data_IF_149915048666
#
_entry.id   IF_149915048666
#
_cell.length_a   1.000
_cell.length_b   1.000
_cell.length_c   1.000
_cell.angle_alpha   90.00
_cell.angle_beta   90.00
_cell.angle_gamma   90.00
#
_symmetry.space_group_name_H-M   'P 1'
#
loop_
_entity.id
_entity.type
_entity.pdbx_description
1 polymer ?
#
# COMPACT_ATOMS: atom_id res chain seq x y z
N UNK A 1 -8.82 8.89 -28.96
CA UNK A 1 -8.98 7.77 -29.40
C UNK A 1 -8.12 6.81 -28.79
N UNK A 2 -9.24 5.98 -27.67
CA UNK A 2 -8.32 4.51 -26.77
C UNK A 2 -8.06 3.53 -27.95
N UNK A 3 -6.76 3.43 -28.11
CA UNK A 3 -6.47 1.56 -28.79
C UNK A 3 -6.83 0.61 -28.07
N UNK A 4 -7.63 0.26 -28.58
CA UNK A 4 -8.63 -0.75 -28.19
C UNK A 4 -7.46 -2.45 -28.01
N UNK A 5 -7.10 -2.50 -27.20
CA UNK A 5 -6.47 -3.83 -27.29
C UNK A 5 -7.10 -5.07 -27.18
N UNK A 6 -6.80 -5.92 -28.35
CA UNK A 6 -8.21 -7.08 -28.65
C UNK A 6 -8.07 -8.27 -27.17
N UNK A 7 -6.72 -8.21 -26.30
CA UNK A 7 -7.15 -8.84 -25.41
C UNK A 7 -8.22 -8.74 -24.12
N UNK A 8 -8.65 -7.55 -24.37
CA UNK A 8 -9.78 -7.10 -23.57
C UNK A 8 -8.98 -5.89 -22.49
N UNK A 9 -8.01 -6.03 -22.27
CA UNK A 9 -7.31 -5.06 -20.75
C UNK A 9 -7.54 -3.28 -21.35
N UNK A 10 -8.41 -2.72 -20.77
CA UNK A 10 -8.14 -1.40 -21.47
C UNK A 10 -7.05 -0.82 -20.61
N UNK A 11 -6.08 0.00 -21.28
CA UNK A 11 -5.08 0.37 -20.55
C UNK A 11 -5.51 1.92 -20.21
N UNK A 12 -5.24 2.42 -19.09
CA UNK A 12 -5.10 3.84 -18.68
C UNK A 12 -3.71 4.44 -18.77
N UNK A 13 -3.71 5.45 -18.93
CA UNK A 13 -2.07 6.30 -19.00
C UNK A 13 -1.15 5.85 -18.06
N UNK A 14 -1.64 5.42 -17.10
CA UNK A 14 -0.51 4.93 -15.67
C UNK A 14 -0.84 3.62 -15.23
N UNK A 15 -1.68 2.52 -15.90
CA UNK A 15 -1.04 0.92 -15.68
C UNK A 15 -2.60 0.84 -16.17
N UNK A 16 -2.91 -0.84 -16.18
CA UNK A 16 -3.71 -1.67 -16.92
C UNK A 16 -5.25 -1.59 -15.95
N UNK A 17 -5.94 -1.44 -16.61
CA UNK A 17 -7.33 -2.23 -15.33
C UNK A 17 -7.39 -3.74 -15.90
N UNK A 18 -7.55 -4.09 -14.37
CA UNK A 18 -8.04 -5.72 -14.09
C UNK A 18 -9.97 -5.19 -14.02
N UNK A 19 -10.20 -6.30 -15.34
CA UNK A 19 -11.45 -6.18 -15.39
C UNK A 19 -12.62 -7.17 -14.69
N UNK A 20 -11.76 -8.46 -14.69
CA UNK A 20 -12.33 -9.14 -13.35
C UNK A 20 -12.26 -8.78 -12.69
N UNK A 21 -11.17 -8.21 -11.83
CA UNK A 21 -11.25 -7.55 -10.19
C UNK A 21 -12.35 -6.83 -10.27
N UNK A 22 -12.68 -5.55 -11.21
CA UNK A 22 -13.37 -4.87 -11.07
C UNK A 22 -14.65 -5.29 -10.90
N UNK A 23 -15.12 -6.30 -11.98
CA UNK A 23 -16.82 -7.03 -11.60
C UNK A 23 -16.85 -7.58 -10.88
N UNK A 24 -15.51 -8.39 -10.03
CA UNK A 24 -16.18 -8.81 -8.56
C UNK A 24 -16.19 -7.80 -7.66
N UNK A 25 -15.98 -6.76 -8.10
CA UNK A 25 -16.13 -5.53 -6.46
C UNK A 25 -17.97 -5.27 -6.81
N UNK A 26 -18.20 -5.15 -8.15
CA UNK A 26 -19.60 -4.81 -8.42
C UNK A 26 -20.43 -5.76 -8.11
N UNK A 27 -20.04 -7.29 -8.39
CA UNK A 27 -21.26 -7.74 -8.74
C UNK A 27 -21.06 -8.83 -6.61
N UNK A 28 -20.04 -8.69 -6.43
CA UNK A 28 -19.88 -9.07 -4.38
C UNK A 28 -21.41 -9.14 -4.46
N UNK A 29 -22.43 -10.35 -3.44
CA UNK A 29 -23.69 -10.28 -3.12
C UNK A 29 -23.32 -9.42 -1.82
N UNK A 30 -24.66 -9.01 -1.10
CA UNK A 30 -24.79 -7.41 -0.37
C UNK A 30 -24.39 -8.92 1.09
N UNK A 31 -24.57 -9.66 1.22
CA UNK A 31 -24.14 -10.67 2.24
C UNK A 31 -22.62 -11.28 2.57
N UNK A 32 -22.14 -11.09 1.42
CA UNK A 32 -20.48 -11.64 1.29
C UNK A 32 -19.83 -9.95 1.16
N UNK A 33 -20.11 -8.53 1.25
CA UNK A 33 -19.83 -7.47 0.91
C UNK A 33 -19.47 -6.95 2.56
N UNK A 34 -18.22 -6.78 2.31
CA UNK A 34 -17.83 -5.71 3.60
C UNK A 34 -16.31 -4.59 2.96
N UNK A 35 -16.14 -4.37 4.17
CA UNK A 35 -14.62 -3.22 4.24
C UNK A 35 -13.47 -3.59 3.40
N UNK A 36 -12.90 -2.85 2.54
CA UNK A 36 -12.42 -3.28 1.70
C UNK A 36 -11.09 -2.02 1.28
N UNK A 37 -9.77 -2.26 2.22
CA UNK A 37 -8.92 -1.52 1.59
C UNK A 37 -8.28 -0.74 0.61
N UNK A 38 -8.93 0.32 -0.16
CA UNK A 38 -7.86 0.50 -1.35
C UNK A 38 -6.37 0.85 -1.19
N UNK A 39 -5.48 0.21 -1.38
CA UNK A 39 -3.86 0.30 -1.45
C UNK A 39 -3.12 1.48 -2.82
N UNK A 40 -3.02 2.32 -2.72
CA UNK A 40 -2.44 3.30 -4.13
C UNK A 40 -1.28 3.10 -3.64
N UNK A 41 -0.10 2.87 -5.00
CA UNK A 41 1.18 2.99 -4.90
C UNK A 41 1.21 4.23 -6.15
N UNK A 42 1.79 5.50 -5.75
CA UNK A 42 1.37 6.24 -6.55
C UNK A 42 2.98 7.18 -7.12
N UNK A 43 3.48 6.95 -8.88
CA UNK A 43 4.38 7.82 -9.26
C UNK A 43 4.03 8.76 -9.74
N UNK A 44 4.39 10.23 -10.07
CA UNK A 44 3.68 11.30 -10.28
C UNK A 44 4.85 11.10 -11.99
N UNK A 45 4.34 11.81 -12.78
CA UNK A 45 5.03 13.00 -13.85
C UNK A 45 5.66 14.17 -13.20
N UNK A 46 6.87 14.49 -13.97
CA UNK A 46 7.97 15.33 -13.91
C UNK A 46 6.38 17.08 -13.81
N UNK A 47 5.79 16.76 -14.91
CA UNK A 47 4.78 17.76 -15.87
C UNK A 47 3.62 17.41 -15.80
N UNK A 48 2.33 17.76 -15.35
CA UNK A 48 1.27 17.08 -15.53
C UNK A 48 1.11 17.44 -16.85
N UNK A 49 0.01 15.97 -17.44
CA UNK A 49 -0.47 16.17 -18.69
C UNK A 49 -1.59 16.68 -19.23
N UNK A 50 -2.17 17.61 -19.19
CA UNK A 50 -4.00 17.47 -19.43
C UNK A 50 -4.05 17.53 -20.93
N UNK A 51 -5.07 16.73 -21.03
CA UNK A 51 -5.72 16.25 -22.48
C UNK A 51 -5.93 18.38 -23.42
N UNK A 52 -5.96 18.67 -22.98
CA UNK A 52 -6.80 20.12 -23.52
C UNK A 52 -4.93 21.02 -23.80
N UNK A 53 -3.85 20.65 -23.37
CA UNK A 53 -2.55 21.18 -23.35
C UNK A 53 -2.34 21.78 -22.70
N UNK A 54 -3.10 22.21 -21.35
CA UNK A 54 -2.82 22.97 -20.20
C UNK A 54 -1.43 22.39 -19.87
N UNK A 55 -0.66 23.26 -19.44
CA UNK A 55 0.62 22.66 -18.62
C UNK A 55 1.00 23.49 -17.59
N UNK A 56 2.28 22.96 -16.50
CA UNK A 56 2.37 24.50 -15.76
C UNK A 56 2.12 23.70 -14.20
N UNK A 57 1.82 23.00 -14.32
CA UNK A 57 1.70 22.19 -12.16
C UNK A 57 2.49 20.71 -12.81
N UNK A 58 3.20 20.65 -11.40
CA UNK A 58 3.70 19.26 -11.22
C UNK A 58 2.37 18.18 -11.25
N UNK A 59 2.79 16.97 -11.13
CA UNK A 59 1.97 15.40 -11.07
C UNK A 59 1.77 15.59 -10.18
N UNK A 60 2.42 15.73 -8.95
CA UNK A 60 1.79 16.01 -7.59
C UNK A 60 1.15 16.90 -7.21
N UNK A 61 1.20 17.91 -7.32
CA UNK A 61 0.24 19.13 -7.85
C UNK A 61 -0.60 18.79 -8.37
N UNK A 62 -1.26 18.22 -9.83
CA UNK A 62 -2.56 17.67 -9.95
C UNK A 62 -3.07 16.72 -9.33
N UNK A 63 -2.23 15.76 -8.15
CA UNK A 63 -2.72 14.97 -7.43
C UNK A 63 -3.20 15.54 -6.10
N UNK A 64 -2.78 16.56 -5.56
CA UNK A 64 -3.57 17.22 -4.35
C UNK A 64 -4.42 18.04 -4.94
N UNK A 65 -4.84 18.41 -6.20
CA UNK A 65 -6.12 19.18 -6.86
C UNK A 65 -7.16 18.03 -7.09
N UNK A 66 -6.46 16.35 -7.39
CA UNK A 66 -7.40 15.30 -7.70
C UNK A 66 -8.16 15.36 -6.17
N UNK A 67 -7.67 15.38 -5.28
CA UNK A 67 -8.06 14.66 -3.75
C UNK A 67 -10.12 14.77 -3.97
N UNK A 68 -10.16 14.01 -3.72
CA UNK A 68 -11.83 13.06 -3.76
C UNK A 68 -12.46 13.55 -2.45
N UNK A 69 -12.16 14.14 -1.65
CA UNK A 69 -12.52 14.18 -0.62
C UNK A 69 -14.39 14.18 -0.44
N UNK A 70 -14.64 14.84 -1.04
CA UNK A 70 -16.24 14.73 -1.18
C UNK A 70 -16.80 13.45 -1.94
N UNK A 71 -16.41 13.39 -2.72
CA UNK A 71 -16.99 11.88 -3.38
C UNK A 71 -16.75 10.59 -2.47
N UNK A 72 -15.49 10.62 -1.60
CA UNK A 72 -15.23 9.89 -0.78
C UNK A 72 -16.44 9.83 0.51
N UNK A 73 -16.60 10.92 1.16
CA UNK A 73 -17.55 11.01 2.57
C UNK A 73 -18.88 10.74 1.21
N UNK A 74 -19.20 10.64 0.57
CA UNK A 74 -20.73 10.59 0.12
C UNK A 74 -20.97 8.86 0.47
N UNK A 75 -20.03 8.23 -0.22
CA UNK A 75 -19.60 6.70 -0.24
C UNK A 75 -19.06 6.31 1.16
N UNK A 76 -19.31 7.20 2.04
CA UNK A 76 -18.85 6.51 3.20
C UNK A 76 -17.60 6.02 3.57
N UNK A 77 -16.82 5.92 2.47
CA UNK A 77 -15.32 5.79 2.37
C UNK A 77 -14.33 7.05 2.90
N UNK A 78 -12.66 6.60 3.48
CA UNK A 78 -12.19 7.96 4.15
C UNK A 78 -10.48 7.46 3.73
N UNK A 79 -9.95 8.23 3.86
CA UNK A 79 -8.28 8.33 3.72
C UNK A 79 -7.84 7.62 5.37
N UNK A 80 -6.84 6.64 5.32
CA UNK A 80 -7.29 6.14 6.65
C UNK A 80 -5.45 6.07 6.83
N UNK A 81 -4.68 6.11 5.67
CA UNK A 81 -3.47 6.39 5.76
C UNK A 81 -3.10 7.16 4.59
N UNK A 82 -2.09 8.41 4.57
CA UNK A 82 -1.03 9.31 3.52
C UNK A 82 -0.14 9.55 3.73
N UNK A 83 0.97 9.06 2.86
CA UNK A 83 2.59 8.89 3.18
C UNK A 83 3.18 9.23 1.60
N UNK A 84 3.99 10.02 2.00
CA UNK A 84 5.18 10.39 0.71
C UNK A 84 6.56 9.23 1.19
N UNK A 85 6.82 8.81 0.17
CA UNK A 85 7.91 8.20 -0.33
C UNK A 85 9.19 8.55 0.07
N UNK A 86 9.71 8.56 0.98
CA UNK A 86 11.25 9.00 1.50
C UNK A 86 12.28 8.26 0.83
N UNK A 87 12.09 6.81 0.70
CA UNK A 87 13.00 6.21 -0.03
C UNK A 87 12.50 5.08 -0.04
N UNK A 88 12.68 3.90 -1.68
CA UNK A 88 12.67 2.74 -2.01
C UNK A 88 13.95 1.85 -2.09
N UNK A 89 13.66 1.18 -0.91
CA UNK A 89 14.75 0.15 -0.81
C UNK A 89 14.87 -0.97 -2.03
N UNK A 90 13.60 -1.61 -1.90
CA UNK A 90 13.81 -3.22 -2.73
C UNK A 90 12.50 -2.81 -3.82
N UNK A 91 12.86 -2.83 -5.08
CA UNK A 91 11.49 -2.93 -6.07
C UNK A 91 12.34 -3.02 -7.53
N UNK A 92 11.89 -2.88 -8.51
CA UNK A 92 11.68 -2.98 -9.86
C UNK A 92 13.06 -1.70 -10.15
N UNK A 93 13.10 -0.62 -9.52
CA UNK A 93 13.66 0.46 -10.21
C UNK A 93 12.52 1.90 -10.19
N UNK A 94 11.53 1.49 -9.88
CA UNK A 94 10.51 2.75 -10.13
C UNK A 94 10.55 3.31 -8.70
N UNK A 95 10.89 4.32 -8.61
CA UNK A 95 10.58 5.69 -7.79
C UNK A 95 9.33 6.00 -7.36
N UNK A 96 8.59 4.72 -6.57
CA UNK A 96 7.34 5.55 -6.20
C UNK A 96 7.42 7.06 -5.12
N UNK A 97 6.76 8.00 -5.39
CA UNK A 97 6.55 9.25 -4.98
C UNK A 97 5.48 9.22 -3.39
N UNK A 98 4.69 8.78 -3.40
CA UNK A 98 3.35 8.66 -2.74
C UNK A 98 2.40 7.14 -2.31
N UNK A 99 2.33 6.70 -1.08
CA UNK A 99 1.05 5.45 -0.90
C UNK A 99 -0.04 6.11 0.02
N UNK A 100 -1.23 6.24 -0.52
CA UNK A 100 -2.25 6.01 -0.24
C UNK A 100 -3.05 5.16 0.50
N UNK A 101 -4.05 5.06 1.43
CA UNK A 101 -4.88 3.84 1.74
C UNK A 101 -5.79 4.47 2.37
N UNK A 102 -7.24 4.05 0.98
CA UNK A 102 -8.58 4.47 1.05
C UNK A 102 -9.51 2.82 2.17
N UNK A 103 -9.88 3.14 3.02
CA UNK A 103 -11.18 2.54 3.57
C UNK A 103 -12.36 2.63 3.13
N UNK A 104 -13.05 1.73 2.07
CA UNK A 104 -14.33 1.77 1.78
C UNK A 104 -15.32 1.01 2.49
N UNK A 105 -16.59 0.77 2.82
CA UNK A 105 -17.23 0.15 3.72
C UNK A 105 -17.72 -1.29 3.42
N UNK A 106 -17.88 -0.92 1.70
CA UNK A 106 -17.93 -2.22 0.98
C UNK A 106 -17.07 -2.69 -0.17
N UNK A 107 -17.25 -2.78 -0.84
CA UNK A 107 -16.48 -3.37 -2.77
C UNK A 107 -17.68 -2.50 -3.14
N UNK A 108 -18.84 -2.47 -3.38
CA UNK A 108 -19.73 -1.57 -4.16
C UNK A 108 -19.37 0.23 -4.08
N UNK A 109 -19.17 0.01 -2.69
CA UNK A 109 -19.28 1.84 -2.93
C UNK A 109 -17.62 1.86 -3.51
N UNK A 110 -16.53 1.56 -3.63
CA UNK A 110 -15.65 1.73 -4.47
C UNK A 110 -16.54 1.73 -5.83
N UNK A 111 -17.11 1.16 -6.50
CA UNK A 111 -17.74 1.30 -7.75
C UNK A 111 -18.30 2.59 -7.90
N UNK A 112 -19.59 2.65 -6.71
CA UNK A 112 -20.18 4.02 -6.61
C UNK A 112 -19.73 4.83 -6.82
N UNK A 113 -18.62 5.04 -6.04
CA UNK A 113 -17.84 6.35 -6.52
C UNK A 113 -17.02 6.46 -7.72
N UNK A 114 -16.29 5.49 -8.22
CA UNK A 114 -16.27 5.94 -9.77
C UNK A 114 -17.39 6.23 -10.44
N UNK A 115 -18.94 5.60 -10.48
CA UNK A 115 -19.74 6.28 -11.22
C UNK A 115 -20.21 7.78 -10.80
N UNK A 116 -19.57 8.10 -9.83
CA UNK A 116 -20.23 9.54 -9.44
C UNK A 116 -19.62 10.90 -10.20
N UNK A 117 -20.31 11.76 -10.77
CA UNK A 117 -19.95 12.91 -11.64
C UNK A 117 -18.68 13.89 -10.70
N UNK A 118 -19.08 14.03 -9.85
CA UNK A 118 -18.43 14.99 -8.97
C UNK A 118 -16.79 14.04 -8.78
N UNK A 119 -16.71 12.69 -8.72
CA UNK A 119 -15.32 12.06 -8.68
C UNK A 119 -14.79 12.35 -10.40
N UNK A 120 -15.65 12.01 -11.41
CA UNK A 120 -15.27 12.15 -12.55
C UNK A 120 -14.92 13.26 -13.52
N UNK A 121 -14.84 14.14 -12.85
CA UNK A 121 -14.62 15.91 -13.37
C UNK A 121 -13.13 15.86 -12.20
N UNK A 122 -13.22 15.40 -11.12
CA UNK A 122 -11.67 15.41 -10.36
C UNK A 122 -11.04 14.45 -11.14
N UNK A 123 -11.07 13.30 -11.85
CA UNK A 123 -10.98 12.52 -12.22
C UNK A 123 -9.12 12.52 -13.39
N UNK A 124 -9.68 13.80 -13.95
CA UNK A 124 -8.58 14.18 -14.94
C UNK A 124 -7.68 14.66 -14.49
N UNK A 125 -7.38 14.93 -13.39
CA UNK A 125 -6.07 15.44 -13.01
C UNK A 125 -5.64 14.16 -12.13
N UNK A 126 -6.13 13.43 -12.08
CA UNK A 126 -5.09 12.34 -11.74
C UNK A 126 -4.83 11.49 -13.04
N UNK A 127 -5.73 11.39 -14.25
CA UNK A 127 -4.86 11.18 -15.21
C UNK A 127 -3.85 11.81 -15.79
N UNK A 128 -3.71 13.41 -15.45
CA UNK A 128 -2.74 14.20 -15.98
C UNK A 128 -1.58 13.44 -15.14
N UNK A 129 -1.89 13.79 -14.10
CA UNK A 129 -0.54 14.12 -13.36
C UNK A 129 -0.03 12.52 -12.65
N UNK A 130 -0.45 10.98 -13.02
CA UNK A 130 -0.13 10.24 -12.55
C UNK A 130 0.92 9.73 -13.69
N UNK A 131 2.14 9.36 -13.21
CA UNK A 131 2.72 8.35 -14.89
C UNK A 131 2.52 6.93 -14.86
N UNK A 132 2.74 6.38 -12.84
CA UNK A 132 2.16 4.88 -12.98
C UNK A 132 1.31 4.89 -11.76
N UNK A 133 0.19 3.99 -11.07
CA UNK A 133 -0.34 3.35 -10.16
C UNK A 133 -0.33 2.11 -9.91
N UNK A 134 -0.42 1.72 -8.93
CA UNK A 134 -0.67 0.26 -8.01
C UNK A 134 -1.92 0.39 -7.59
N UNK A 135 -3.23 -0.07 -7.53
CA UNK A 135 -4.24 0.01 -7.10
C UNK A 135 -4.79 -1.35 -6.61
N UNK A 136 -4.19 -1.83 -5.12
CA UNK A 136 -4.77 -3.14 -4.59
C UNK A 136 -5.53 -2.85 -3.73
N UNK A 137 -6.88 -3.89 -3.90
CA UNK A 137 -7.84 -4.03 -2.92
C UNK A 137 -7.57 -5.02 -1.84
N UNK A 138 -6.93 -4.58 -0.71
CA UNK A 138 -6.70 -5.14 0.66
C UNK A 138 -7.80 -5.54 1.51
N UNK A 139 -7.57 -7.16 1.64
CA UNK A 139 -8.69 -7.38 3.08
C UNK A 139 -7.57 -7.31 4.24
N UNK A 140 -8.17 -7.24 5.54
CA UNK A 140 -6.64 -7.19 6.71
C UNK A 140 -7.13 -9.13 7.00
N UNK A 141 -5.64 -9.55 7.49
CA UNK A 141 -5.44 -10.74 8.10
C UNK A 141 -4.95 -10.20 9.34
N UNK A 142 -5.53 -10.82 10.09
CA UNK A 142 -5.33 -11.47 11.85
C UNK A 142 -2.99 -11.51 11.91
N UNK A 143 -3.17 -10.29 12.29
CA UNK A 143 -1.54 -10.35 12.72
C UNK A 143 -1.52 -11.29 13.85
N UNK A 144 -0.14 -12.30 13.47
CA UNK A 144 0.44 -13.25 14.56
C UNK A 144 0.45 -12.59 16.06
N UNK A 145 -0.57 -12.71 16.94
CA UNK A 145 -0.12 -12.23 18.63
C UNK A 145 1.02 -13.34 18.99
N UNK A 146 2.27 -12.21 19.33
CA UNK A 146 3.05 -13.49 20.29
C UNK A 146 2.75 -13.71 21.69
N UNK A 147 2.81 -14.43 22.31
CA UNK A 147 2.10 -14.71 23.31
C UNK A 147 2.84 -13.84 24.76
N UNK A 148 3.89 -13.28 23.86
CA UNK A 148 4.34 -12.28 24.94
C UNK A 148 4.02 -11.16 24.61
N UNK A 149 3.24 -10.45 23.92
CA UNK A 149 3.05 -9.40 23.73
C UNK A 149 3.19 -8.30 25.02
N UNK A 150 4.60 -7.62 24.96
CA UNK A 150 4.68 -6.66 26.02
C UNK A 150 3.53 -5.19 25.67
N UNK A 151 2.93 -5.23 26.97
CA UNK A 151 1.98 -3.64 26.54
C UNK A 151 2.61 -2.63 26.24
N UNK A 152 1.54 -2.33 24.84
CA UNK A 152 1.80 -1.09 23.93
C UNK A 152 3.46 -0.32 24.12
N UNK A 153 4.17 -0.98 23.52
CA UNK A 153 5.89 -1.14 23.20
C UNK A 153 5.60 0.78 23.44
N UNK A 154 6.55 1.30 24.43
CA UNK A 154 6.77 2.74 25.03
C UNK A 154 8.19 2.90 24.01
N UNK A 155 7.66 3.94 22.86
CA UNK A 155 8.47 4.38 22.16
C UNK A 155 10.14 5.15 22.69
N UNK A 156 9.53 5.81 23.86
CA UNK A 156 10.54 6.45 25.14
C UNK A 156 11.55 5.60 25.59
N UNK A 157 10.77 4.15 26.02
CA UNK A 157 12.09 3.03 26.34
C UNK A 157 13.37 2.20 25.20
N UNK A 158 13.17 2.27 23.93
CA UNK A 158 13.68 1.52 22.68
C UNK A 158 15.06 2.50 22.67
N UNK A 159 15.79 1.13 22.28
CA UNK A 159 17.11 1.94 21.54
C UNK A 159 17.48 3.50 20.94
N UNK A 160 16.51 3.64 20.50
CA UNK A 160 16.19 4.80 19.18
C UNK A 160 15.04 5.43 19.28
N UNK A 161 14.35 6.05 20.22
CA UNK A 161 13.64 7.02 20.29
C UNK A 161 13.36 7.90 19.26
N UNK A 162 11.73 8.51 19.09
CA UNK A 162 11.78 9.13 18.23
C UNK A 162 12.04 10.91 18.71
N UNK A 163 12.56 11.36 17.95
CA UNK A 163 13.24 12.78 17.94
C UNK A 163 12.78 13.79 17.25
N UNK A 164 12.74 15.07 17.08
CA UNK A 164 13.15 16.17 16.31
C UNK A 164 13.58 16.07 15.08
N UNK A 165 14.34 15.71 14.60
CA UNK A 165 15.46 15.20 13.69
C UNK A 165 14.92 14.07 13.30
N UNK A 166 14.61 12.96 13.96
CA UNK A 166 14.56 11.61 13.29
C UNK A 166 13.08 10.72 14.10
N UNK A 167 12.07 11.43 13.61
CA UNK A 167 10.70 11.04 13.73
C UNK A 167 10.33 9.66 13.02
N UNK A 168 8.90 9.10 13.82
CA UNK A 168 8.06 7.68 12.85
C UNK A 168 8.35 8.19 11.65
N UNK A 169 8.60 6.87 11.45
CA UNK A 169 8.55 6.23 9.69
C UNK A 169 7.66 4.94 9.85
N UNK A 170 6.94 4.70 8.49
CA UNK A 170 6.34 3.70 8.15
C UNK A 170 7.02 2.55 7.30
N UNK A 171 7.59 1.50 7.38
CA UNK A 171 7.90 0.95 6.53
C UNK A 171 7.29 -0.05 5.84
N UNK A 172 6.43 0.24 4.23
CA UNK A 172 5.31 -0.85 3.59
C UNK A 172 6.31 -1.88 3.15
N UNK A 173 5.48 -2.84 2.90
CA UNK A 173 6.63 -3.93 1.84
C UNK A 173 4.86 -4.74 1.15
N UNK A 174 5.20 -4.41 0.25
CA UNK A 174 4.35 -5.00 -1.01
C UNK A 174 5.21 -6.19 -1.60
N UNK A 175 4.10 -7.68 -1.36
CA UNK A 175 5.23 -8.95 -1.57
C UNK A 175 3.72 -9.74 -2.36
N UNK A 176 5.00 -10.32 -3.70
CA UNK A 176 4.63 -11.32 -4.23
C UNK A 176 5.04 -12.67 -3.78
N UNK A 177 4.78 -14.09 -3.65
CA UNK A 177 5.36 -15.24 -3.64
C UNK A 177 5.79 -16.16 -4.51
N UNK A 178 5.96 -17.19 -4.41
CA UNK A 178 6.52 -18.18 -5.16
C UNK A 178 5.45 -19.35 -4.97
N UNK A 179 4.20 -19.51 -5.64
CA UNK A 179 3.57 -20.94 -5.49
C UNK A 179 2.68 -20.74 -4.59
N UNK A 180 2.18 -19.37 -4.27
CA UNK A 180 1.15 -19.09 -3.43
C UNK A 180 0.02 -19.07 -4.48
N UNK A 181 -1.35 -19.71 -4.46
CA UNK A 181 -2.53 -19.61 -5.14
C UNK A 181 -3.47 -18.73 -4.00
N UNK A 182 -3.75 -18.87 -2.53
CA UNK A 182 -4.25 -17.66 -1.83
C UNK A 182 -3.56 -16.81 -0.80
N UNK A 183 -3.68 -15.43 -1.39
CA UNK A 183 -3.28 -14.36 -0.86
C UNK A 183 -2.95 -14.13 0.82
N UNK A 184 -4.15 -15.34 1.16
CA UNK A 184 -4.23 -14.83 2.76
C UNK A 184 -3.09 -16.03 3.00
N UNK A 185 -2.26 -16.77 2.61
CA UNK A 185 -1.33 -17.66 3.25
C UNK A 185 0.17 -16.86 2.86
N UNK A 186 0.20 -17.28 3.86
CA UNK A 186 2.22 -16.79 3.85
C UNK A 186 3.40 -17.97 4.14
N UNK A 187 3.97 -18.65 2.73
CA UNK A 187 4.95 -19.10 2.94
C UNK A 187 5.68 -19.46 4.22
N UNK A 188 5.86 -21.01 4.29
CA UNK A 188 6.37 -21.69 5.21
C UNK A 188 7.70 -20.91 5.99
N UNK A 189 8.94 -20.43 4.76
CA UNK A 189 9.81 -19.91 4.67
C UNK A 189 9.78 -18.60 5.26
N UNK A 190 8.84 -18.10 4.59
CA UNK A 190 8.51 -16.32 5.10
C UNK A 190 8.02 -16.59 6.81
N UNK A 191 7.26 -17.40 7.07
CA UNK A 191 6.87 -17.67 8.50
C UNK A 191 8.06 -17.72 9.79
N UNK A 192 8.98 -18.44 9.02
CA UNK A 192 10.36 -18.71 9.48
C UNK A 192 11.46 -17.35 9.72
N UNK A 193 11.32 -17.03 8.70
CA UNK A 193 12.37 -15.43 8.45
C UNK A 193 11.27 -14.03 9.50
N UNK A 194 10.05 -14.21 9.13
CA UNK A 194 9.06 -12.98 9.54
C UNK A 194 9.08 -13.01 11.41
N UNK A 195 9.16 -14.53 11.70
CA UNK A 195 9.22 -14.92 13.57
C UNK A 195 10.71 -14.20 14.36
N UNK A 196 11.72 -14.92 13.24
CA UNK A 196 13.41 -14.31 13.84
C UNK A 196 13.30 -12.57 13.36
N UNK A 197 12.98 -12.03 12.50
CA UNK A 197 12.92 -10.98 12.20
C UNK A 197 12.09 -10.31 13.56
N UNK A 198 10.87 -10.09 13.82
CA UNK A 198 10.10 -10.00 14.38
C UNK A 198 10.92 -9.36 15.96
N UNK A 199 11.52 -10.58 16.29
CA UNK A 199 11.96 -10.44 17.61
C UNK A 199 13.24 -9.46 17.76
N UNK A 200 13.71 -8.87 16.66
CA UNK A 200 14.96 -7.90 16.54
C UNK A 200 13.72 -6.84 16.92
N UNK A 201 13.01 -6.46 15.86
CA UNK A 201 12.13 -5.66 15.39
C UNK A 201 11.50 -5.04 16.15
N UNK A 202 10.97 -5.68 17.15
CA UNK A 202 9.93 -5.48 18.82
C UNK A 202 10.94 -5.00 19.32
N UNK A 203 12.07 -5.37 19.89
CA UNK A 203 13.44 -4.48 20.40
C UNK A 203 13.67 -3.28 19.96
N UNK A 204 13.35 -2.52 18.96
CA UNK A 204 13.63 -1.72 18.05
C UNK A 204 12.18 -0.72 18.29
N UNK A 205 11.16 -1.08 18.80
CA UNK A 205 9.91 -0.49 18.77
C UNK A 205 8.83 -0.49 17.79
N UNK A 206 8.95 -1.65 17.04
CA UNK A 206 8.07 -1.98 15.96
C UNK A 206 6.63 -2.01 16.32
N UNK A 207 5.72 -1.73 15.41
CA UNK A 207 4.28 -1.33 15.86
C UNK A 207 4.04 -2.22 14.12
N UNK A 208 2.64 -3.52 14.52
CA UNK A 208 2.27 -3.59 12.77
C UNK A 208 0.92 -2.85 12.84
N UNK A 209 1.18 -1.86 12.04
CA UNK A 209 -0.17 -1.19 11.93
C UNK A 209 -0.97 -1.32 10.60
N UNK A 210 -0.82 -2.27 9.67
CA UNK A 210 -1.72 -2.83 8.90
C UNK A 210 -0.83 -4.07 8.39
N UNK A 211 -1.69 -5.14 7.80
CA UNK A 211 -1.73 -6.31 7.53
C UNK A 211 -2.58 -6.54 6.43
N UNK A 212 -2.55 -7.08 5.45
CA UNK A 212 -3.60 -7.42 4.48
C UNK A 212 -3.07 -8.17 3.50
N UNK A 213 -4.02 -9.13 2.90
CA UNK A 213 -4.02 -9.99 1.76
C UNK A 213 -4.60 -9.10 0.82
N UNK A 214 -4.24 -9.58 -0.26
CA UNK A 214 -4.41 -8.69 -1.83
C UNK A 214 -5.64 -9.54 -2.01
N UNK A 215 -6.88 -8.80 -2.40
CA UNK A 215 -8.01 -9.32 -2.84
C UNK A 215 -8.05 -9.43 -4.48
N UNK A 216 -7.18 -8.27 -4.96
CA UNK A 216 -7.27 -8.40 -6.05
C UNK A 216 -6.27 -7.04 -6.31
N UNK A 217 -5.70 -6.48 -7.30
CA UNK A 217 -5.67 -5.36 -8.29
C UNK A 217 -6.04 -4.84 -9.37
N UNK A 218 -6.72 -3.60 -8.87
CA UNK A 218 -7.66 -2.94 -10.01
C UNK A 218 -7.12 -2.14 -11.11
N UNK A 219 -6.23 -1.24 -10.62
CA UNK A 219 -5.26 -1.07 -11.97
C UNK A 219 -3.97 -1.55 -11.09
N UNK A 220 -3.20 -1.62 -12.23
CA UNK A 220 -1.16 -1.88 -11.93
C UNK A 220 -0.77 -2.47 -13.56
N UNK A 221 0.25 -3.04 -12.96
CA UNK A 221 1.33 -3.38 -13.59
C UNK A 221 1.11 -5.02 -14.01
N UNK A 222 0.28 -5.65 -13.40
CA UNK A 222 0.11 -7.32 -13.92
C UNK A 222 0.39 -7.63 -13.35
N UNK A 223 1.25 -7.43 -12.00
CA UNK A 223 1.62 -8.76 -10.59
C UNK A 223 0.78 -9.09 -9.57
N UNK A 224 0.71 -10.35 -9.70
CA UNK A 224 -0.30 -10.71 -8.64
C UNK A 224 0.22 -10.86 -7.47
N UNK A 225 0.04 -9.27 -6.73
CA UNK A 225 0.47 -9.39 -5.58
C UNK A 225 -0.13 -9.80 -4.62
N UNK A 226 0.44 -10.80 -3.39
CA UNK A 226 0.07 -11.18 -2.24
C UNK A 226 -0.29 -10.95 -0.71
N UNK A 227 0.62 -9.71 -0.45
CA UNK A 227 0.31 -9.21 0.94
C UNK A 227 1.09 -8.00 0.77
N UNK A 228 0.54 -6.80 1.39
CA UNK A 228 0.82 -6.01 1.71
C UNK A 228 0.97 -5.77 3.66
N UNK A 229 2.05 -5.05 3.88
CA UNK A 229 2.39 -5.05 5.41
C UNK A 229 2.73 -3.20 5.53
N UNK A 230 2.26 -3.12 6.87
CA UNK A 230 2.31 -2.05 6.85
C UNK A 230 3.30 -1.72 8.47
N UNK A 231 4.57 -1.78 8.58
CA UNK A 231 5.81 -1.02 9.74
C UNK A 231 5.82 -0.39 10.66
N UNK A 232 5.43 0.38 11.42
CA UNK A 232 5.96 1.48 12.01
C UNK A 232 6.81 1.24 13.12
N UNK A 233 8.22 2.31 12.89
CA UNK A 233 9.11 2.31 13.48
C UNK A 233 9.02 3.83 14.47
N UNK A 234 9.76 4.17 15.47
CA UNK A 234 9.82 5.02 16.29
C UNK A 234 10.90 6.03 15.58
N UNK A 235 11.60 6.00 14.42
CA UNK A 235 12.75 6.78 14.09
C UNK A 235 13.20 5.59 12.84
N UNK A 236 13.94 6.17 11.90
CA UNK A 236 14.17 5.75 10.77
C UNK A 236 15.72 5.02 11.49
N UNK A 237 16.11 5.66 12.13
CA UNK A 237 17.47 4.63 12.94
C UNK A 237 16.84 3.43 13.35
N UNK A 238 16.17 3.57 13.77
CA UNK A 238 15.60 1.97 14.48
C UNK A 238 15.27 1.03 13.50
N UNK A 239 14.55 1.38 12.21
CA UNK A 239 14.38 0.79 11.24
C UNK A 239 15.92 0.40 10.76
N UNK A 240 16.61 1.13 10.52
CA UNK A 240 17.74 0.57 9.90
C UNK A 240 19.17 -0.60 10.73
N UNK A 241 19.06 -0.07 12.20
CA UNK A 241 19.38 -1.29 13.27
C UNK A 241 18.80 -2.68 12.84
N UNK A 242 17.30 -2.48 12.73
CA UNK A 242 16.62 -4.01 12.60
C UNK A 242 17.43 -4.25 11.48
N UNK A 243 17.73 -3.66 10.02
CA UNK A 243 17.50 -3.78 8.98
C UNK A 243 19.36 -4.51 9.30
N UNK A 244 20.31 -4.16 9.34
CA UNK A 244 21.54 -4.24 9.94
C UNK A 244 22.05 -5.54 10.88
N UNK A 245 21.16 -6.36 11.39
CA UNK A 245 20.66 -7.10 12.27
C UNK A 245 21.29 -8.24 11.99
N UNK A 246 22.98 -9.39 12.15
CA UNK A 246 23.82 -9.95 11.66
C UNK A 246 22.35 -11.18 11.74
N UNK A 247 21.40 -11.40 12.42
CA UNK A 247 20.82 -12.56 13.13
C UNK A 247 19.56 -12.73 11.79
N UNK A 248 18.49 -11.60 11.69
CA UNK A 248 17.98 -11.07 10.83
C UNK A 248 18.64 -10.91 9.33
N UNK A 249 19.30 -10.53 9.21
CA UNK A 249 20.37 -11.04 7.95
C UNK A 249 20.60 -12.19 7.21
N UNK A 250 20.79 -13.23 8.12
CA UNK A 250 20.88 -14.80 7.71
C UNK A 250 19.88 -15.10 7.75
N UNK A 251 18.60 -14.88 8.34
CA UNK A 251 17.58 -15.46 8.14
C UNK A 251 16.48 -15.28 7.09
N UNK A 252 17.39 -13.75 6.85
CA UNK A 252 17.02 -13.11 5.08
C UNK A 252 17.48 -14.00 4.19
N UNK A 253 18.47 -14.45 3.99
CA UNK A 253 19.02 -14.79 2.81
C UNK A 253 18.68 -16.71 2.79
N UNK A 254 18.61 -17.00 4.17
CA UNK A 254 18.66 -18.82 3.80
C UNK A 254 16.82 -18.88 3.64
N UNK A 255 15.70 -17.81 4.09
CA UNK A 255 14.73 -18.15 4.23
C UNK A 255 13.49 -16.84 3.22
N UNK A 256 13.83 -15.87 3.44
CA UNK A 256 12.93 -14.91 2.67
C UNK A 256 13.89 -14.71 1.37
N UNK A 257 14.61 -14.79 1.06
CA UNK A 257 14.89 -14.54 -0.87
C UNK A 257 14.51 -15.63 -1.18
N UNK A 258 14.38 -17.40 -0.86
CA UNK A 258 13.41 -18.03 -1.86
C UNK A 258 12.17 -18.07 -1.43
N UNK A 259 11.47 -17.76 -0.35
CA UNK A 259 10.43 -17.03 -0.92
C UNK A 259 9.48 -16.20 -1.57
N UNK A 260 10.05 -15.07 -1.82
CA UNK A 260 9.45 -14.30 -2.15
C UNK A 260 9.94 -13.69 -3.57
N UNK A 261 8.93 -13.36 -4.94
CA UNK A 261 9.17 -13.64 -5.95
C UNK A 261 9.38 -11.97 -6.41
N UNK A 262 8.85 -11.46 -5.77
CA UNK A 262 8.67 -9.97 -6.27
C UNK A 262 8.27 -8.99 -5.32
N UNK A 263 8.63 -7.78 -5.01
CA UNK A 263 9.11 -6.64 -3.34
C UNK A 263 9.31 -5.33 -4.20
N UNK A 264 7.69 -4.75 -3.17
CA UNK A 264 8.27 -3.29 -2.79
C UNK A 264 8.53 -3.46 -1.56
N UNK A 265 9.64 -2.30 -1.12
CA UNK A 265 9.92 -2.22 0.43
C UNK A 265 10.09 -0.46 0.39
N UNK A 266 9.40 0.30 0.95
CA UNK A 266 9.53 1.48 0.74
C UNK A 266 9.86 2.22 2.20
N UNK A 267 10.40 3.32 2.95
CA UNK A 267 10.33 4.15 3.76
C UNK A 267 8.94 5.02 3.95
N UNK A 268 8.33 5.28 4.19
CA UNK A 268 7.18 6.55 3.90
C UNK A 268 7.16 7.50 5.69
N UNK A 269 6.55 8.52 4.55
CA UNK A 269 6.58 9.91 6.16
C UNK A 269 5.26 10.34 6.03
N UNK A 270 4.38 9.18 7.25
CA UNK A 270 2.88 9.72 6.72
C UNK A 270 2.74 10.75 7.36
N UNK A 271 1.52 11.44 6.37
CA UNK A 271 0.94 12.68 7.13
C UNK A 271 -0.53 12.57 7.72
N UNK A 272 -1.04 11.12 7.03
CA UNK A 272 -2.39 10.92 7.53
C UNK A 272 -1.75 9.46 8.42
N UNK A 273 -1.94 9.00 9.58
CA UNK A 273 -2.05 7.42 9.93
C UNK A 273 -2.74 7.34 10.81
N UNK A 274 -4.56 6.65 10.21
CA UNK A 274 -5.42 6.42 11.02
C UNK A 274 -5.50 4.45 10.46
N UNK A 275 -4.35 4.19 9.67
CA UNK A 275 -4.26 2.79 9.60
C UNK A 275 -4.67 1.64 10.37
N UNK A 276 -4.04 1.53 11.92
CA UNK A 276 -4.22 0.57 12.93
C UNK A 276 -5.46 0.79 13.13
N UNK A 277 -6.71 1.69 13.63
CA UNK A 277 -7.32 2.00 14.10
C UNK A 277 -8.94 1.48 13.03
N UNK A 278 -8.08 1.64 11.66
CA UNK A 278 -9.21 1.66 10.85
C UNK A 278 -9.37 0.50 10.72
N UNK A 279 -8.32 -0.88 10.84
CA UNK A 279 -8.65 -2.55 10.86
C UNK A 279 -9.01 -3.14 12.00
N UNK A 280 -9.18 -2.72 13.31
CA UNK A 280 -10.05 -2.88 14.50
C UNK A 280 -11.83 -3.24 14.50
#
# INVERSE_FOLDING_TARGET
>A
MSEHDPRGTDRVRYGTINHEYGLKLATTEPGDDGPVWMINLMKYREVAEYGDGSAGISGREADDRYMPVESLRAVGARIVFLADVEEVLLGDGVMWDRVAVVKYPTRRSFIEMQSRPDFRRQHVHKDAGMQQTIVIGGVPLSIPKSTDEPAAVQWSKVPHPPTGDDGPVVVVHVLQFHDVDDAANTPSEMQVYQSAAAQVALQHGLRVSGWFSAEGTIVGDGRPWHQIRFHTFPSRRAFVEVVQDPDRLAHQKEFRDSAISDTYTMILRASIDDLASSVD
#
